data_IF_175535111953
#
_entry.id   IF_175535111953
#
_cell.length_a   1.000
_cell.length_b   1.000
_cell.length_c   1.000
_cell.angle_alpha   90.00
_cell.angle_beta   90.00
_cell.angle_gamma   90.00
#
_symmetry.space_group_name_H-M   'P 1'
#
loop_
_entity.id
_entity.type
_entity.pdbx_description
1 polymer ?
#
# COMPACT_ATOMS: atom_id res chain seq x y z
N UNK A 1 -24.58 -13.51 2.26
CA UNK A 1 -24.01 -12.87 0.98
C UNK A 1 -22.51 -13.48 1.18
N UNK A 2 -21.49 -13.84 0.48
CA UNK A 2 -20.15 -13.59 0.39
C UNK A 2 -19.92 -12.51 0.60
N UNK A 3 -18.50 -12.44 1.51
CA UNK A 3 -18.37 -10.56 1.48
C UNK A 3 -17.24 -10.42 0.63
N UNK A 4 -17.59 -9.37 -0.49
CA UNK A 4 -16.45 -9.58 -1.65
C UNK A 4 -15.48 -8.45 -1.07
N UNK A 5 -14.77 -8.68 -1.10
CA UNK A 5 -13.38 -7.60 -0.64
C UNK A 5 -13.10 -6.20 -1.58
N UNK A 6 -13.86 -5.39 -0.76
CA UNK A 6 -13.85 -3.98 -1.93
C UNK A 6 -14.21 -2.76 -1.11
N UNK A 7 -14.33 -1.43 -1.68
CA UNK A 7 -14.98 -0.51 -1.24
C UNK A 7 -16.32 -0.47 -1.94
N UNK A 8 -17.14 0.08 -0.45
CA UNK A 8 -18.49 0.30 -1.14
C UNK A 8 -18.87 1.54 -0.36
N UNK A 9 -19.23 1.83 -1.84
CA UNK A 9 -20.23 3.49 -1.39
C UNK A 9 -21.38 3.27 -1.38
N UNK A 10 -22.42 3.53 -0.12
CA UNK A 10 -23.54 3.83 0.65
C UNK A 10 -24.10 4.99 0.21
N UNK A 11 -24.79 4.93 -0.62
CA UNK A 11 -25.90 5.98 -0.48
C UNK A 11 -27.32 5.98 -0.43
N UNK A 12 -28.14 6.49 0.39
CA UNK A 12 -29.47 6.18 1.10
C UNK A 12 -30.40 7.29 -0.14
N UNK A 13 -31.54 6.01 -0.19
CA UNK A 13 -32.71 6.78 -1.42
C UNK A 13 -33.94 7.03 -0.57
N UNK A 14 -34.51 7.78 -0.57
CA UNK A 14 -36.08 8.00 0.13
C UNK A 14 -36.43 7.61 -0.55
N UNK A 15 -38.00 7.87 0.03
CA UNK A 15 -39.27 7.30 -0.69
C UNK A 15 -39.50 8.23 -1.65
N UNK A 16 -39.07 9.33 -1.94
CA UNK A 16 -39.40 10.03 -3.00
C UNK A 16 -38.14 9.58 -4.21
N UNK A 17 -37.02 8.84 -3.84
CA UNK A 17 -36.55 8.61 -4.69
C UNK A 17 -34.93 9.60 -5.19
N UNK A 18 -35.42 10.69 -4.12
CA UNK A 18 -34.09 11.12 -3.43
C UNK A 18 -32.58 10.92 -3.07
N UNK A 19 -31.14 10.81 -3.34
CA UNK A 19 -30.25 10.04 -2.90
C UNK A 19 -29.44 10.86 -1.84
N UNK A 20 -29.62 10.95 -0.72
CA UNK A 20 -28.42 11.14 0.45
C UNK A 20 -27.44 11.88 -0.58
N UNK A 21 -26.94 12.95 0.01
CA UNK A 21 -25.53 13.96 -0.22
C UNK A 21 -24.59 13.45 0.00
N UNK A 22 -24.51 13.15 1.28
CA UNK A 22 -23.33 12.27 1.95
C UNK A 22 -23.22 10.89 1.57
N UNK A 23 -22.20 10.40 0.83
CA UNK A 23 -21.34 9.24 0.54
C UNK A 23 -20.67 8.47 2.33
N UNK A 24 -21.30 7.39 2.33
CA UNK A 24 -20.50 6.32 3.87
C UNK A 24 -19.86 5.71 2.50
N UNK A 25 -18.59 5.17 2.54
CA UNK A 25 -17.83 4.41 2.07
C UNK A 25 -16.94 3.51 3.24
N UNK A 26 -17.75 2.53 3.00
CA UNK A 26 -17.12 0.97 3.77
C UNK A 26 -16.12 0.15 3.45
N UNK A 27 -14.59 0.19 3.92
CA UNK A 27 -14.31 -1.11 3.04
C UNK A 27 -13.99 -2.28 3.82
N UNK A 28 -14.83 -3.17 2.92
CA UNK A 28 -14.82 -4.80 3.82
C UNK A 28 -13.36 -4.90 3.31
N UNK A 29 -12.75 -5.44 4.04
CA UNK A 29 -11.34 -6.48 4.10
C UNK A 29 -12.02 -8.26 3.86
N UNK A 30 -11.74 -8.99 2.98
CA UNK A 30 -11.67 -10.10 2.78
C UNK A 30 -11.45 -10.92 4.39
N UNK A 31 -11.65 -11.91 4.82
CA UNK A 31 -11.43 -12.30 6.01
C UNK A 31 -10.12 -13.07 5.75
N UNK A 32 -9.18 -12.87 6.30
CA UNK A 32 -7.88 -12.61 5.90
C UNK A 32 -7.83 -14.18 5.88
N UNK A 33 -8.03 -15.04 4.78
CA UNK A 33 -7.66 -16.33 4.47
C UNK A 33 -5.98 -16.46 3.74
N UNK A 34 -5.53 -14.92 3.67
CA UNK A 34 -3.89 -14.79 3.18
C UNK A 34 -3.50 -14.06 4.40
N UNK A 35 -2.38 -14.47 4.85
CA UNK A 35 -1.32 -14.02 5.95
C UNK A 35 -1.27 -12.74 4.60
N UNK A 36 -0.94 -12.04 5.53
CA UNK A 36 -0.39 -10.38 4.44
C UNK A 36 0.52 -9.58 5.62
N UNK A 37 1.60 -9.38 5.24
CA UNK A 37 2.59 -8.59 5.59
C UNK A 37 2.71 -6.85 5.62
N UNK A 38 1.96 -6.01 6.47
CA UNK A 38 2.47 -4.52 5.98
C UNK A 38 4.01 -3.99 5.94
N UNK A 39 4.14 -3.41 5.06
CA UNK A 39 5.23 -3.07 4.97
C UNK A 39 5.70 -1.69 5.10
N UNK A 40 4.89 -0.34 4.26
CA UNK A 40 4.91 0.48 4.06
C UNK A 40 3.15 1.24 4.87
N UNK A 41 3.59 2.19 5.48
CA UNK A 41 2.02 3.27 5.87
C UNK A 41 2.83 4.31 5.88
N UNK A 42 1.79 5.25 4.99
CA UNK A 42 2.35 7.13 4.89
C UNK A 42 1.01 7.28 5.91
N UNK A 43 1.51 8.58 6.59
CA UNK A 43 0.23 9.39 6.83
C UNK A 43 1.05 10.70 7.27
N UNK A 44 -0.04 11.67 6.20
CA UNK A 44 0.81 12.62 5.78
C UNK A 44 0.04 13.96 6.61
N UNK A 45 -1.29 13.43 7.18
CA UNK A 45 -1.61 14.55 8.28
C UNK A 45 -1.22 13.98 9.26
N UNK A 46 -0.36 13.02 9.79
CA UNK A 46 0.81 12.65 11.46
C UNK A 46 2.00 12.91 11.42
N UNK A 47 2.56 13.00 10.14
CA UNK A 47 4.35 12.41 9.95
C UNK A 47 4.73 14.07 10.28
N UNK A 48 5.98 13.78 11.39
CA UNK A 48 6.46 14.89 12.01
C UNK A 48 6.48 16.65 11.15
N UNK A 49 6.28 17.06 10.05
CA UNK A 49 5.86 17.58 9.46
C UNK A 49 4.02 17.62 9.09
N UNK A 50 3.15 17.77 9.44
CA UNK A 50 1.97 17.41 8.84
C UNK A 50 2.03 17.77 7.06
N UNK A 51 1.61 16.97 6.31
CA UNK A 51 1.63 17.56 4.74
C UNK A 51 2.96 18.32 4.60
N UNK A 52 4.03 17.15 5.00
CA UNK A 52 5.19 18.19 4.37
C UNK A 52 5.38 17.73 3.00
N UNK A 53 4.96 17.37 2.12
CA UNK A 53 5.05 17.26 0.68
C UNK A 53 4.56 18.34 -0.14
N UNK A 54 4.68 18.32 -1.07
CA UNK A 54 5.39 19.48 -2.39
C UNK A 54 3.44 19.91 -2.84
N UNK A 55 3.50 21.25 -2.66
CA UNK A 55 1.80 21.55 -2.65
C UNK A 55 1.67 22.60 -4.27
N UNK A 56 0.53 22.51 -5.09
CA UNK A 56 -0.30 23.58 -6.11
C UNK A 56 -1.10 24.11 -5.76
N UNK A 57 -1.14 25.13 -5.35
CA UNK A 57 -2.78 25.66 -5.03
C UNK A 57 -3.65 25.00 -3.76
N UNK A 58 -2.60 24.40 -3.33
CA UNK A 58 -3.49 23.79 -1.64
C UNK A 58 -2.31 24.48 -1.02
N UNK A 59 -3.17 24.42 0.29
CA UNK A 59 -2.45 24.93 2.17
C UNK A 59 -2.83 24.40 2.97
N UNK A 60 -2.33 24.54 4.43
CA UNK A 60 -3.06 24.07 5.22
C UNK A 60 -3.55 24.97 6.10
N UNK A 61 -4.66 24.61 6.72
CA UNK A 61 -5.34 25.67 7.43
C UNK A 61 -6.05 24.89 8.38
N UNK A 62 -6.04 25.20 9.46
CA UNK A 62 -7.00 24.46 10.85
C UNK A 62 -6.36 22.89 11.10
N UNK A 63 -4.86 22.63 10.70
CA UNK A 63 -4.11 21.47 10.62
C UNK A 63 -4.41 20.77 9.40
N UNK A 64 -5.82 20.80 8.37
CA UNK A 64 -6.36 20.19 7.21
C UNK A 64 -5.81 20.95 5.77
N UNK A 65 -5.47 19.94 4.89
CA UNK A 65 -4.89 20.62 3.50
C UNK A 65 -6.20 21.01 3.00
N UNK A 66 -5.98 21.93 1.73
CA UNK A 66 -7.40 22.60 1.38
C UNK A 66 -6.18 23.13 0.04
N UNK A 67 -8.06 23.48 -0.66
CA UNK A 67 -7.47 24.46 -2.02
C UNK A 67 -7.10 26.45 -0.98
N UNK A 68 -5.99 27.02 -1.80
CA UNK A 68 -5.25 27.76 -1.05
C UNK A 68 -6.39 28.96 -1.65
N UNK A 69 -7.09 29.09 -2.60
CA UNK A 69 -7.80 29.74 -3.14
C UNK A 69 -9.13 29.15 -4.30
N UNK A 70 -9.92 28.85 -3.70
CA UNK A 70 -10.91 28.35 -4.49
C UNK A 70 -11.52 29.31 -5.65
N UNK A 71 -11.69 30.51 -5.19
CA UNK A 71 -12.04 32.10 -6.08
C UNK A 71 -11.05 32.34 -7.19
N UNK A 72 -9.84 31.81 -7.13
CA UNK A 72 -8.74 31.77 -8.14
C UNK A 72 -8.48 30.55 -9.05
N UNK A 73 -8.67 29.25 -8.20
CA UNK A 73 -7.89 27.95 -8.82
C UNK A 73 -9.01 26.98 -7.97
N UNK A 74 -9.81 26.27 -9.16
CA UNK A 74 -10.46 25.69 -8.31
C UNK A 74 -9.84 24.12 -8.04
N UNK A 75 -8.94 24.11 -8.68
CA UNK A 75 -7.95 22.57 -8.49
C UNK A 75 -7.17 22.87 -7.91
N UNK A 76 -6.29 21.87 -7.21
CA UNK A 76 -5.17 21.86 -6.51
C UNK A 76 -4.64 20.55 -6.46
N UNK A 77 -2.81 20.55 -6.23
CA UNK A 77 -2.95 19.38 -6.30
C UNK A 77 -1.47 19.14 -4.88
N UNK A 78 -1.47 18.13 -4.40
CA UNK A 78 -0.39 17.80 -3.32
C UNK A 78 0.13 16.47 -3.30
N UNK A 79 1.23 16.34 -3.19
CA UNK A 79 2.68 15.28 -3.85
C UNK A 79 2.82 14.97 -2.82
N UNK A 80 2.97 13.75 -2.31
CA UNK A 80 3.23 13.23 -0.97
C UNK A 80 4.52 13.16 -0.52
N UNK A 81 5.12 13.30 0.46
CA UNK A 81 6.47 13.74 1.00
C UNK A 81 7.38 12.52 0.57
N UNK A 82 6.77 11.45 0.50
CA UNK A 82 7.70 9.63 0.88
C UNK A 82 7.46 9.29 -0.70
N UNK A 83 8.37 8.56 -1.07
CA UNK A 83 8.35 7.70 -2.87
C UNK A 83 9.24 6.59 -1.68
N UNK A 84 7.63 5.79 -2.08
CA UNK A 84 7.99 3.91 -2.20
C UNK A 84 9.11 3.36 -2.72
N UNK A 85 10.27 2.79 -2.18
CA UNK A 85 11.10 2.22 -3.07
C UNK A 85 10.96 0.31 -2.15
N UNK A 86 10.62 -0.13 -3.29
CA UNK A 86 10.87 -1.76 -2.94
C UNK A 86 12.29 -2.40 -3.08
N UNK A 87 13.16 -1.71 -3.61
CA UNK A 87 14.59 -2.29 -3.61
C UNK A 87 14.85 -3.23 -5.25
N UNK A 88 13.58 -4.15 -5.41
CA UNK A 88 13.04 -4.33 -6.35
C UNK A 88 11.90 -4.58 -7.56
N UNK A 89 11.45 -4.79 -8.54
CA UNK A 89 9.94 -4.99 -8.91
C UNK A 89 9.00 -5.99 -7.90
N UNK A 90 8.44 -5.84 -7.68
CA UNK A 90 7.17 -6.65 -6.57
C UNK A 90 5.75 -5.98 -7.14
N UNK A 91 5.08 -6.85 -7.14
CA UNK A 91 2.88 -6.81 -7.24
C UNK A 91 2.87 -6.60 -5.16
N UNK A 92 2.61 -5.45 -5.09
CA UNK A 92 1.70 -4.86 -3.82
C UNK A 92 0.19 -4.64 -3.87
N UNK A 93 -0.32 -4.46 -2.50
CA UNK A 93 -1.93 -4.37 -2.36
C UNK A 93 -1.54 -2.60 -1.67
N UNK A 94 -2.36 -1.80 -2.10
CA UNK A 94 -1.83 -0.33 -1.63
C UNK A 94 -3.47 -0.25 -1.62
N UNK A 95 -3.65 0.04 -0.38
CA UNK A 95 -5.53 0.72 0.04
C UNK A 95 -4.66 2.20 0.61
N UNK A 96 -5.71 3.04 0.05
CA UNK A 96 -5.55 4.67 0.91
C UNK A 96 -6.46 4.81 1.49
N UNK A 97 -5.90 5.88 2.13
CA UNK A 97 -6.74 6.35 3.36
C UNK A 97 -6.30 8.04 3.53
N UNK A 98 -8.42 8.16 3.26
CA UNK A 98 -8.89 9.86 3.36
C UNK A 98 -9.85 9.97 3.77
N UNK A 99 -9.91 11.27 4.22
CA UNK A 99 -11.42 11.76 5.15
C UNK A 99 -11.39 13.32 4.41
N UNK A 100 -12.40 13.37 3.80
CA UNK A 100 -12.58 14.82 3.37
C UNK A 100 -13.97 15.44 3.29
N UNK A 101 -13.88 16.65 3.58
CA UNK A 101 -15.05 17.39 4.12
C UNK A 101 -15.18 18.68 2.91
N UNK A 102 -16.33 18.89 2.62
CA UNK A 102 -16.43 20.19 1.46
C UNK A 102 -17.34 21.44 2.36
N UNK A 103 -17.10 22.14 2.09
CA UNK A 103 -17.27 23.17 3.09
C UNK A 103 -17.59 24.89 2.37
N UNK A 104 -18.28 25.63 2.61
CA UNK A 104 -18.78 26.98 1.74
C UNK A 104 -17.30 27.96 2.72
N UNK A 105 -16.37 28.82 1.47
CA UNK A 105 -15.81 29.89 1.75
C UNK A 105 -16.66 30.83 2.20
N UNK A 106 -15.66 31.40 3.61
CA UNK A 106 -16.39 32.23 4.18
C UNK A 106 -17.83 32.03 4.99
N UNK A 107 -18.21 30.88 5.06
CA UNK A 107 -19.56 30.86 5.77
C UNK A 107 -18.76 30.84 7.35
N UNK A 108 -19.74 31.33 8.19
CA UNK A 108 -19.70 30.10 9.98
C UNK A 108 -19.86 29.32 9.76
N UNK A 109 -19.28 28.42 10.48
CA UNK A 109 -19.90 26.72 10.44
C UNK A 109 -21.14 27.03 12.02
N UNK A 110 -21.41 27.87 11.83
CA UNK A 110 -22.47 28.18 13.12
C UNK A 110 -23.51 28.70 13.02
N UNK A 111 -24.73 27.96 13.66
CA UNK A 111 -25.97 27.98 13.88
C UNK A 111 -26.12 29.55 13.32
N UNK A 112 -25.50 30.01 14.46
CA UNK A 112 -25.27 31.51 14.20
C UNK A 112 -25.49 32.25 12.99
N UNK A 113 -24.04 31.59 12.54
CA UNK A 113 -23.60 32.35 11.05
C UNK A 113 -24.22 31.51 10.33
N UNK A 114 -25.09 31.20 10.21
CA UNK A 114 -26.14 30.43 8.95
C UNK A 114 -27.55 31.11 9.22
N UNK A 115 -27.79 31.73 10.16
CA UNK A 115 -29.00 32.55 10.06
C UNK A 115 -28.75 34.20 10.03
N UNK A 116 -29.26 34.66 8.73
CA UNK A 116 -29.15 36.11 8.75
C UNK A 116 -29.69 36.96 9.38
N UNK A 117 -28.70 37.74 9.99
CA UNK A 117 -29.16 38.94 11.18
C UNK A 117 -30.71 39.43 10.69
N UNK A 118 -31.62 38.94 11.67
CA UNK A 118 -33.25 39.62 11.22
C UNK A 118 -33.85 38.65 10.85
N UNK A 119 -33.56 37.45 10.72
CA UNK A 119 -34.65 36.29 10.41
C UNK A 119 -35.19 35.19 11.54
N UNK A 120 -36.20 35.20 11.98
CA UNK A 120 -36.92 34.10 13.12
C UNK A 120 -36.12 32.95 12.55
N UNK A 121 -36.22 32.38 13.90
CA UNK A 121 -35.91 30.74 13.61
C UNK A 121 -36.46 30.00 12.80
N UNK A 122 -38.48 29.68 12.73
CA UNK A 122 -39.14 29.24 12.43
C UNK A 122 -39.07 29.69 10.66
N UNK A 123 -38.27 30.83 10.27
CA UNK A 123 -38.59 31.45 8.86
C UNK A 123 -37.30 30.65 7.86
N UNK A 124 -36.46 30.24 8.57
CA UNK A 124 -35.41 29.40 8.56
C UNK A 124 -35.72 28.04 8.56
N UNK A 125 -36.16 27.24 9.27
CA UNK A 125 -36.99 25.97 9.15
C UNK A 125 -37.75 25.30 8.18
N UNK A 126 -38.45 26.71 7.56
CA UNK A 126 -39.14 26.75 6.58
C UNK A 126 -38.57 26.82 5.47
N UNK A 127 -37.16 27.31 4.93
CA UNK A 127 -36.85 27.47 3.40
C UNK A 127 -35.32 27.50 3.76
N UNK A 128 -34.47 26.65 4.94
CA UNK A 128 -33.30 26.54 4.93
C UNK A 128 -33.09 24.98 5.55
N UNK A 129 -32.01 24.64 4.63
CA UNK A 129 -31.43 23.56 4.95
C UNK A 129 -31.31 23.50 6.66
N UNK A 130 -31.25 22.39 7.45
CA UNK A 130 -30.16 22.92 8.95
C UNK A 130 -29.47 22.50 9.07
N UNK A 131 -28.47 21.82 8.28
CA UNK A 131 -27.39 21.29 8.29
C UNK A 131 -26.66 22.43 7.07
N UNK A 132 -26.97 23.34 6.75
CA UNK A 132 -26.33 24.27 5.54
C UNK A 132 -26.80 23.44 4.06
N UNK A 133 -25.82 24.50 2.84
CA UNK A 133 -26.04 24.25 1.74
C UNK A 133 -24.79 22.88 1.31
N UNK A 134 -25.76 21.52 0.96
CA UNK A 134 -25.08 20.36 0.62
C UNK A 134 -24.09 20.73 -0.76
N UNK A 135 -22.75 20.41 -0.10
CA UNK A 135 -21.63 20.57 -1.18
C UNK A 135 -21.41 19.14 -1.83
N UNK A 136 -22.00 19.19 -2.92
CA UNK A 136 -21.48 17.76 -3.91
C UNK A 136 -20.39 18.23 -4.89
N UNK A 137 -20.06 19.46 -5.00
CA UNK A 137 -19.02 19.72 -6.61
C UNK A 137 -17.58 20.13 -5.62
N UNK A 138 -16.96 19.41 -4.75
CA UNK A 138 -15.83 19.09 -4.85
C UNK A 138 -15.27 17.33 -4.46
N UNK A 139 -14.06 17.57 -5.09
CA UNK A 139 -13.57 15.61 -5.00
C UNK A 139 -12.52 15.84 -5.27
N UNK A 140 -11.99 14.73 -3.86
CA UNK A 140 -10.77 14.36 -3.64
C UNK A 140 -10.02 13.19 -4.52
N UNK A 141 -9.25 13.17 -5.19
CA UNK A 141 -8.71 11.54 -5.77
C UNK A 141 -7.12 11.85 -5.50
N UNK A 142 -6.87 10.17 -5.04
CA UNK A 142 -5.52 10.24 -4.69
C UNK A 142 -5.35 9.16 -6.27
N UNK A 143 -3.90 9.21 -6.44
CA UNK A 143 -3.92 8.78 -7.87
C UNK A 143 -1.91 8.08 -7.53
N UNK A 144 -1.35 7.68 -8.11
CA UNK A 144 -0.45 6.52 -8.04
C UNK A 144 0.66 6.73 -9.53
N UNK A 145 1.33 6.80 -9.44
CA UNK A 145 2.24 6.81 -10.64
C UNK A 145 3.49 5.50 -10.38
N UNK A 146 3.86 4.94 -10.68
CA UNK A 146 5.15 3.62 -10.45
C UNK A 146 5.71 3.58 -11.74
N UNK A 147 7.30 2.62 -11.43
CA UNK A 147 8.49 2.74 -11.89
C UNK A 147 9.07 1.43 -11.80
N UNK A 148 9.66 0.92 -12.93
CA UNK A 148 10.03 -0.54 -12.57
C UNK A 148 11.78 -0.05 -12.13
N UNK A 149 12.41 1.07 -13.14
CA UNK A 149 13.35 1.45 -13.37
C UNK A 149 14.34 1.65 -11.55
N UNK A 150 15.41 1.42 -10.91
CA UNK A 150 16.06 2.06 -10.07
C UNK A 150 16.41 3.21 -9.95
N UNK A 151 16.28 3.60 -9.06
CA UNK A 151 16.65 5.36 -8.85
C UNK A 151 17.85 5.93 -9.27
N UNK A 152 17.94 6.92 -10.26
CA UNK A 152 18.90 7.07 -11.41
C UNK A 152 20.05 7.61 -10.29
N UNK A 153 19.87 8.24 -9.09
CA UNK A 153 21.16 8.32 -8.69
C UNK A 153 21.42 7.20 -7.41
N UNK A 154 21.19 5.95 -7.93
CA UNK A 154 21.34 4.73 -7.25
C UNK A 154 21.07 4.36 -5.12
N UNK A 155 20.55 5.81 -4.98
CA UNK A 155 20.06 5.98 -3.80
C UNK A 155 18.66 6.35 -3.40
N UNK A 156 18.03 6.95 -3.96
CA UNK A 156 16.66 7.61 -3.69
C UNK A 156 16.15 8.05 -4.69
N UNK A 157 14.68 7.48 -4.52
CA UNK A 157 13.88 8.18 -6.16
C UNK A 157 13.28 9.55 -5.68
N UNK A 158 13.68 10.36 -6.85
CA UNK A 158 13.18 11.94 -6.97
C UNK A 158 12.21 11.90 -8.22
N UNK A 159 11.40 13.28 -7.68
CA UNK A 159 10.27 12.99 -9.22
C UNK A 159 10.86 13.06 -10.51
N UNK A 160 12.13 13.19 -10.78
CA UNK A 160 12.56 13.15 -12.38
C UNK A 160 12.88 11.95 -12.34
N UNK A 161 12.33 10.75 -11.62
CA UNK A 161 12.98 9.18 -12.50
C UNK A 161 11.78 8.78 -12.61
N UNK A 162 10.18 9.95 -12.29
CA UNK A 162 9.23 9.47 -12.54
C UNK A 162 8.95 10.06 -13.80
N UNK A 163 9.53 10.30 -14.93
CA UNK A 163 9.77 11.33 -16.03
C UNK A 163 8.86 10.53 -16.88
N UNK A 164 8.29 11.16 -18.09
CA UNK A 164 7.23 10.44 -18.50
C UNK A 164 5.96 9.33 -18.01
N UNK A 165 5.93 8.96 -16.65
CA UNK A 165 4.95 8.63 -15.78
C UNK A 165 3.19 9.14 -15.59
N UNK A 166 2.76 9.13 -16.13
CA UNK A 166 1.37 9.58 -15.72
C UNK A 166 1.07 9.42 -14.61
N UNK A 167 0.25 9.98 -13.57
CA UNK A 167 -0.35 9.85 -12.57
C UNK A 167 -1.42 9.18 -12.92
N UNK A 168 -2.19 7.97 -12.17
CA UNK A 168 -3.26 7.16 -12.40
C UNK A 168 -3.63 7.44 -11.08
N UNK A 169 -5.61 7.52 -10.78
CA UNK A 169 -6.58 7.94 -10.04
C UNK A 169 -6.79 6.13 -9.59
N UNK A 170 -6.67 5.81 -8.46
CA UNK A 170 -7.14 4.44 -8.18
C UNK A 170 -8.26 4.29 -6.68
N UNK A 171 -8.68 3.25 -6.61
CA UNK A 171 -9.01 2.81 -5.56
C UNK A 171 -8.33 1.80 -4.96
N UNK A 172 -8.27 0.64 -3.77
CA UNK A 172 -7.59 -0.13 -3.31
C UNK A 172 -6.99 -1.04 -4.58
N UNK A 173 -5.86 -1.86 -4.76
CA UNK A 173 -5.88 -2.55 -5.61
C UNK A 173 -4.44 -2.87 -5.64
N UNK A 174 -3.82 -4.01 -6.70
CA UNK A 174 -2.33 -4.49 -6.76
C UNK A 174 -1.87 -3.93 -7.80
N UNK A 175 -0.90 -2.92 -7.60
CA UNK A 175 0.35 -2.36 -8.49
C UNK A 175 1.28 -3.52 -8.66
N UNK A 176 2.00 -2.87 -9.83
CA UNK A 176 3.25 -3.59 -9.70
C UNK A 176 4.46 -2.33 -10.45
N UNK A 177 5.50 -2.60 -9.55
CA UNK A 177 6.47 -1.79 -9.67
C UNK A 177 7.49 -1.59 -8.84
N UNK A 178 8.84 -1.09 -8.71
CA UNK A 178 9.75 -0.86 -7.97
C UNK A 178 9.78 0.97 -6.72
N UNK A 179 9.39 1.67 -7.98
CA UNK A 179 9.46 2.44 -7.06
C UNK A 179 7.72 2.91 -7.40
N UNK A 180 7.17 4.00 -5.97
CA UNK A 180 5.93 4.33 -6.27
C UNK A 180 6.03 5.83 -5.61
N UNK A 181 5.45 6.71 -6.61
CA UNK A 181 4.49 8.36 -5.94
C UNK A 181 3.03 8.70 -5.92
N UNK A 182 2.84 8.92 -4.87
CA UNK A 182 1.29 9.45 -4.67
C UNK A 182 1.10 10.74 -4.77
N UNK A 183 -0.30 11.22 -5.42
CA UNK A 183 -0.52 12.72 -5.25
C UNK A 183 -1.56 12.78 -5.16
N UNK A 184 -2.26 13.68 -4.05
CA UNK A 184 -3.90 13.93 -4.00
C UNK A 184 -4.26 14.82 -4.75
N UNK A 185 -5.32 14.83 -5.75
CA UNK A 185 -5.31 16.09 -6.51
C UNK A 185 -6.87 16.68 -5.81
N UNK A 186 -7.43 18.22 -5.47
CA UNK A 186 -8.43 18.33 -4.71
C UNK A 186 -9.35 19.39 -6.16
N UNK A 187 -10.28 19.50 -6.30
CA UNK A 187 -11.23 20.03 -7.15
C UNK A 187 -12.10 20.24 -6.50
N UNK A 188 -13.00 21.66 -6.67
CA UNK A 188 -13.77 22.64 -6.78
C UNK A 188 -14.44 22.98 -7.93
N UNK A 189 -15.94 22.54 -8.28
CA UNK A 189 -16.62 22.79 -9.55
C UNK A 189 -17.22 24.69 -9.17
N UNK A 190 -17.27 24.75 -7.98
CA UNK A 190 -17.57 26.09 -7.50
C UNK A 190 -16.30 27.03 -6.83
N UNK A 191 -16.38 28.33 -6.85
CA UNK A 191 -15.94 29.43 -5.96
C UNK A 191 -15.98 29.66 -5.12
N UNK A 192 -17.20 29.12 -4.73
CA UNK A 192 -18.21 29.41 -3.41
C UNK A 192 -17.64 28.20 -2.39
N UNK A 193 -16.82 26.90 -3.12
CA UNK A 193 -17.06 25.64 -2.18
C UNK A 193 -15.69 25.25 -1.98
N UNK A 194 -15.13 24.96 -0.95
CA UNK A 194 -13.62 24.27 -0.75
C UNK A 194 -13.70 23.10 -0.13
N UNK A 195 -12.48 21.96 -0.33
CA UNK A 195 -12.64 20.64 0.33
C UNK A 195 -11.35 21.10 1.74
N UNK A 196 -11.89 20.26 2.34
CA UNK A 196 -11.02 20.21 3.81
C UNK A 196 -10.12 18.54 4.10
N UNK A 197 -9.47 18.33 3.60
CA UNK A 197 -8.33 16.91 3.77
C UNK A 197 -7.86 16.72 5.42
N UNK A 198 -8.58 16.29 6.23
CA UNK A 198 -8.07 15.39 7.55
C UNK A 198 -7.64 14.58 8.12
N UNK A 199 -7.53 13.47 7.09
CA UNK A 199 -6.64 12.25 7.31
C UNK A 199 -6.42 11.97 5.35
N UNK A 200 -5.00 11.94 5.32
CA UNK A 200 -4.34 11.34 3.83
C UNK A 200 -3.38 10.47 4.37
N UNK A 201 -3.42 9.55 3.59
CA UNK A 201 -2.62 8.58 3.46
C UNK A 201 -2.60 7.48 2.63
N UNK A 202 -1.50 6.25 2.68
CA UNK A 202 -1.69 4.78 2.10
C UNK A 202 -1.03 3.87 3.04
N UNK A 203 -1.24 3.09 2.41
CA UNK A 203 -0.59 1.64 3.33
C UNK A 203 -0.26 0.86 2.23
N UNK A 204 0.84 -0.25 2.01
CA UNK A 204 0.92 -0.95 1.63
C UNK A 204 1.26 -2.73 1.80
N UNK A 205 0.87 -3.55 1.34
CA UNK A 205 0.84 -4.76 2.02
C UNK A 205 2.11 -5.81 0.84
N UNK A 206 2.02 -7.11 1.31
CA UNK A 206 2.48 -7.92 0.34
C UNK A 206 1.78 -9.31 1.21
N UNK A 207 1.28 -10.01 0.30
CA UNK A 207 0.67 -11.07 0.49
C UNK A 207 1.85 -12.32 0.79
N UNK A 208 1.17 -13.33 1.75
CA UNK A 208 1.89 -14.08 2.22
C UNK A 208 2.11 -15.25 0.96
N UNK A 209 3.42 -15.74 0.69
CA UNK A 209 3.19 -16.91 -0.38
C UNK A 209 3.78 -18.25 -0.16
N UNK A 210 4.16 -19.38 -0.39
CA UNK A 210 5.26 -20.50 -0.40
C UNK A 210 5.50 -20.90 -1.60
N UNK A 211 6.69 -21.36 -1.58
CA UNK A 211 7.76 -21.65 -2.85
C UNK A 211 8.43 -23.38 -2.27
N UNK A 212 7.70 -24.00 -3.12
CA UNK A 212 8.54 -25.38 -2.85
C UNK A 212 9.35 -26.27 -4.17
N UNK A 213 9.77 -27.23 -3.79
CA UNK A 213 10.86 -27.74 -4.53
C UNK A 213 10.75 -27.72 -6.09
N UNK A 214 9.43 -28.41 -6.08
CA UNK A 214 8.90 -28.94 -7.30
C UNK A 214 7.80 -27.75 -8.39
N UNK A 215 8.05 -26.75 -7.72
CA UNK A 215 7.04 -25.24 -8.21
C UNK A 215 8.04 -24.16 -8.51
N UNK A 216 9.23 -24.58 -8.61
CA UNK A 216 10.36 -23.42 -8.95
C UNK A 216 10.53 -23.22 -10.07
N UNK A 217 10.26 -22.55 -10.53
CA UNK A 217 9.97 -21.71 -11.81
C UNK A 217 10.54 -22.37 -12.98
N UNK A 218 9.70 -22.56 -14.04
CA UNK A 218 10.10 -22.76 -15.34
C UNK A 218 11.47 -23.66 -15.74
N UNK A 219 12.36 -24.01 -14.54
CA UNK A 219 13.80 -24.76 -14.80
C UNK A 219 13.61 -26.29 -13.99
N UNK A 220 13.64 -27.39 -15.16
CA UNK A 220 13.21 -28.54 -15.41
C UNK A 220 13.96 -29.52 -13.62
N UNK A 221 13.90 -28.83 -12.99
CA UNK A 221 14.26 -29.07 -11.52
C UNK A 221 13.56 -30.31 -11.05
N UNK A 222 13.60 -31.52 -11.40
CA UNK A 222 12.90 -32.87 -10.41
C UNK A 222 12.90 -32.45 -9.34
N UNK A 223 11.79 -32.32 -8.54
CA UNK A 223 12.03 -32.92 -6.96
C UNK A 223 12.22 -34.06 -6.78
N UNK A 224 12.38 -34.69 -5.77
CA UNK A 224 13.55 -33.52 -4.57
C UNK A 224 14.74 -33.37 -5.14
N UNK A 225 15.60 -32.63 -4.36
CA UNK A 225 16.71 -32.05 -4.65
C UNK A 225 17.80 -32.93 -3.95
N UNK A 226 18.87 -32.95 -4.61
CA UNK A 226 19.91 -34.20 -4.56
C UNK A 226 21.06 -32.91 -3.56
N UNK A 227 21.12 -33.42 -2.35
CA UNK A 227 22.19 -32.34 -1.69
C UNK A 227 23.75 -32.94 -1.94
N UNK A 228 24.86 -31.83 -1.73
CA UNK A 228 26.10 -31.86 -2.25
C UNK A 228 27.10 -33.02 -0.80
N UNK A 229 27.56 -33.49 -1.58
CA UNK A 229 28.83 -34.37 -0.74
C UNK A 229 29.69 -33.20 -0.34
N UNK A 230 29.95 -32.24 -0.83
CA UNK A 230 31.07 -30.93 -0.65
C UNK A 230 30.87 -30.38 0.56
N UNK A 231 31.93 -29.57 0.98
CA UNK A 231 31.88 -29.18 2.21
C UNK A 231 30.98 -27.95 2.46
N UNK A 232 31.02 -27.29 1.46
CA UNK A 232 30.21 -25.81 0.66
C UNK A 232 28.83 -25.88 0.55
N UNK A 233 28.49 -27.32 0.92
CA UNK A 233 27.03 -27.28 0.67
C UNK A 233 26.14 -27.06 -0.80
N UNK A 234 24.85 -27.03 -0.91
CA UNK A 234 24.16 -26.81 -2.02
C UNK A 234 23.27 -25.42 -2.03
N UNK A 235 23.54 -24.55 -2.65
CA UNK A 235 22.56 -23.30 -2.93
C UNK A 235 21.73 -23.28 -3.91
N UNK A 236 20.38 -23.58 -3.25
CA UNK A 236 19.13 -23.31 -3.64
C UNK A 236 18.47 -21.90 -3.99
N UNK A 237 17.93 -22.18 -5.44
CA UNK A 237 17.55 -20.85 -5.75
C UNK A 237 16.44 -21.22 -5.83
N UNK A 238 15.96 -19.44 -5.41
CA UNK A 238 13.85 -19.53 -5.45
C UNK A 238 13.49 -19.20 -6.81
N UNK A 239 12.10 -19.51 -7.46
CA UNK A 239 11.75 -19.30 -9.03
C UNK A 239 11.14 -17.90 -8.53
N UNK A 240 11.11 -17.18 -7.66
CA UNK A 240 10.74 -15.81 -7.70
C UNK A 240 11.60 -15.05 -6.44
N UNK A 241 12.28 -14.19 -6.45
CA UNK A 241 12.26 -13.53 -5.38
C UNK A 241 11.50 -13.19 -3.82
N UNK A 242 11.62 -13.56 -2.61
CA UNK A 242 10.80 -12.98 -1.86
C UNK A 242 11.20 -11.43 -1.74
N UNK A 243 10.23 -10.26 -0.93
CA UNK A 243 10.48 -9.41 0.09
C UNK A 243 11.27 -9.56 1.24
N UNK A 244 12.14 -9.01 1.37
CA UNK A 244 13.09 -9.20 2.75
C UNK A 244 13.24 -7.74 3.21
N UNK A 245 12.91 -7.27 2.58
CA UNK A 245 13.20 -5.28 3.58
C UNK A 245 14.32 -4.83 2.48
N UNK A 246 14.00 -3.39 2.74
CA UNK A 246 15.35 -2.65 2.72
C UNK A 246 15.16 -1.73 4.30
N UNK A 247 16.48 -0.79 3.54
CA UNK A 247 16.76 0.23 4.59
C UNK A 247 15.89 0.72 5.16
N UNK A 248 14.86 1.39 4.32
CA UNK A 248 13.80 2.13 4.56
C UNK A 248 12.11 1.56 4.71
N UNK A 249 12.21 0.06 4.79
CA UNK A 249 11.02 -0.28 4.64
C UNK A 249 11.22 -1.59 5.61
N UNK A 250 11.44 -1.73 7.00
CA UNK A 250 11.13 -2.41 7.99
C UNK A 250 12.86 -2.81 8.32
N UNK A 251 13.25 -2.58 7.34
CA UNK A 251 15.24 -2.78 7.97
C UNK A 251 15.46 -4.06 6.93
N UNK A 252 16.73 -4.09 6.30
CA UNK A 252 17.43 -4.78 5.80
C UNK A 252 17.17 -6.38 6.47
N UNK A 253 16.62 -7.36 5.44
CA UNK A 253 16.38 -8.34 6.03
C UNK A 253 15.41 -8.90 7.20
N UNK A 254 15.21 -7.67 7.64
CA UNK A 254 13.69 -8.09 8.42
C UNK A 254 12.47 -9.19 8.23
N UNK A 255 12.40 -9.35 7.04
CA UNK A 255 11.26 -10.10 6.56
C UNK A 255 11.70 -11.20 5.45
N UNK A 256 13.09 -11.71 6.21
CA UNK A 256 13.48 -13.29 5.79
C UNK A 256 12.68 -14.06 5.42
N UNK A 257 12.49 -15.34 4.38
CA UNK A 257 11.44 -16.65 4.13
C UNK A 257 12.03 -16.96 5.04
N UNK A 258 10.83 -18.28 6.17
CA UNK A 258 11.45 -19.42 6.78
C UNK A 258 11.48 -20.48 5.62
N UNK A 259 12.00 -21.45 6.17
CA UNK A 259 12.50 -22.56 5.24
C UNK A 259 12.60 -23.27 5.97
N UNK A 260 11.82 -25.10 5.79
CA UNK A 260 11.41 -25.88 6.20
C UNK A 260 12.01 -26.60 5.50
N UNK A 261 12.87 -27.92 5.69
CA UNK A 261 13.42 -28.97 4.89
C UNK A 261 12.73 -30.12 5.58
N UNK A 262 12.78 -31.49 4.53
CA UNK A 262 12.27 -32.62 5.23
C UNK A 262 13.52 -33.40 3.87
N UNK A 263 14.40 -34.23 4.67
CA UNK A 263 15.25 -34.73 4.37
C UNK A 263 14.65 -36.59 4.16
N UNK A 264 15.09 -37.09 2.73
CA UNK A 264 14.97 -38.33 2.13
C UNK A 264 15.77 -39.36 2.29
N UNK A 265 15.19 -40.61 2.91
CA UNK A 265 16.01 -41.32 3.73
C UNK A 265 17.03 -41.29 4.40
N UNK A 266 16.78 -40.28 5.39
CA UNK A 266 17.71 -39.74 6.60
C UNK A 266 18.23 -40.92 7.27
N UNK A 267 19.39 -41.59 7.49
CA UNK A 267 20.09 -42.25 8.76
C UNK A 267 19.99 -41.41 10.26
N UNK A 268 20.16 -42.63 11.09
CA UNK A 268 20.28 -41.95 12.63
C UNK A 268 21.19 -41.08 12.60
N UNK A 269 21.02 -39.65 13.08
CA UNK A 269 21.52 -38.52 13.33
C UNK A 269 22.27 -37.78 12.24
N UNK A 270 21.48 -38.04 11.10
CA UNK A 270 21.75 -37.23 10.06
C UNK A 270 20.76 -35.81 9.94
N UNK A 271 21.26 -34.29 9.89
CA UNK A 271 20.24 -32.98 10.20
C UNK A 271 21.33 -32.12 9.10
N UNK A 272 20.34 -31.05 8.86
CA UNK A 272 21.05 -30.59 7.75
C UNK A 272 21.23 -28.78 8.86
N UNK A 273 21.78 -28.10 8.03
CA UNK A 273 22.03 -26.67 8.25
C UNK A 273 21.91 -25.72 7.33
N UNK A 274 21.27 -24.81 6.90
CA UNK A 274 20.57 -23.80 6.55
C UNK A 274 21.62 -22.61 7.11
N UNK A 275 21.92 -21.74 5.42
CA UNK A 275 23.55 -20.36 5.43
C UNK A 275 22.20 -19.94 4.22
N UNK A 276 22.84 -18.28 4.28
CA UNK A 276 22.82 -17.65 3.40
C UNK A 276 21.48 -17.46 2.85
N UNK A 277 20.27 -17.24 3.71
CA UNK A 277 19.09 -17.54 3.06
C UNK A 277 18.63 -15.77 3.23
N UNK A 278 18.19 -15.89 1.95
CA UNK A 278 17.93 -14.75 1.11
C UNK A 278 16.68 -14.19 0.54
N UNK A 279 16.04 -13.36 -0.23
CA UNK A 279 15.42 -12.84 -1.34
C UNK A 279 15.19 -13.97 -2.09
N UNK A 280 16.50 -14.54 -2.85
CA UNK A 280 16.57 -15.63 -3.98
C UNK A 280 17.31 -16.53 -3.67
N UNK A 281 17.30 -17.51 -2.66
CA UNK A 281 17.52 -18.54 -1.50
C UNK A 281 18.20 -18.88 -0.74
N UNK A 282 18.84 -19.98 -0.75
CA UNK A 282 19.63 -20.50 0.99
C UNK A 282 20.52 -21.15 0.53
N UNK A 283 21.41 -21.53 1.26
CA UNK A 283 22.24 -22.66 1.21
C UNK A 283 22.50 -23.86 2.40
N UNK A 284 22.05 -24.88 1.87
CA UNK A 284 21.79 -26.21 2.90
C UNK A 284 23.17 -26.75 2.49
N UNK A 285 23.46 -27.63 3.87
CA UNK A 285 24.06 -29.10 4.01
C UNK A 285 23.26 -29.76 4.82
N UNK A 286 23.90 -31.05 4.30
CA UNK A 286 23.17 -32.20 5.68
C UNK A 286 24.40 -32.94 5.31
N UNK A 287 24.43 -33.10 6.99
CA UNK A 287 26.07 -33.52 7.58
C UNK A 287 25.09 -34.72 8.50
N UNK A 288 26.28 -35.46 8.78
CA UNK A 288 26.21 -36.89 9.68
C UNK A 288 26.50 -36.42 11.46
N UNK A 289 26.53 -37.23 11.99
CA UNK A 289 26.67 -37.06 13.48
C UNK A 289 27.66 -36.75 13.81
N UNK A 290 29.10 -36.90 12.78
CA UNK A 290 29.98 -36.27 12.74
C UNK A 290 30.63 -35.16 12.38
N UNK A 291 29.35 -34.34 11.88
CA UNK A 291 29.78 -32.81 11.29
C UNK A 291 30.18 -33.23 9.85
N UNK A 292 30.58 -34.36 9.09
CA UNK A 292 30.82 -34.54 7.97
C UNK A 292 29.62 -34.35 6.66
N UNK A 293 29.52 -33.83 5.37
CA UNK A 293 28.59 -33.76 4.39
C UNK A 293 28.51 -35.52 4.32
N UNK A 294 27.17 -35.65 4.49
CA UNK A 294 26.59 -37.06 4.24
C UNK A 294 27.10 -37.61 2.58
N UNK A 295 27.78 -38.93 2.52
CA UNK A 295 27.77 -39.74 1.60
C UNK A 295 27.56 -41.51 1.25
N UNK A 296 26.72 -41.42 0.56
CA UNK A 296 26.07 -41.03 -0.50
C UNK A 296 25.12 -39.68 -0.06
N UNK A 297 25.26 -38.44 -1.11
CA UNK A 297 24.38 -37.41 -0.96
C UNK A 297 22.87 -37.94 -0.84
N UNK A 298 22.23 -37.31 0.12
CA UNK A 298 20.64 -37.38 0.52
C UNK A 298 19.73 -36.40 -0.72
N UNK A 299 18.72 -37.03 -1.03
CA UNK A 299 17.46 -36.00 -1.36
C UNK A 299 17.19 -35.54 -0.42
N UNK A 300 16.30 -34.52 -0.71
CA UNK A 300 15.55 -33.36 -0.16
C UNK A 300 14.18 -32.90 -0.58
N UNK A 301 13.15 -32.25 0.30
CA UNK A 301 12.53 -31.66 -0.51
C UNK A 301 12.58 -30.05 0.51
N UNK A 302 12.24 -29.03 0.31
CA UNK A 302 12.38 -27.77 0.79
C UNK A 302 10.41 -27.21 0.68
N UNK A 303 10.54 -26.35 1.81
CA UNK A 303 9.25 -25.47 1.73
C UNK A 303 9.45 -23.88 2.58
N UNK A 304 9.32 -22.80 1.31
CA UNK A 304 9.78 -21.52 1.51
C UNK A 304 8.65 -21.24 1.96
N UNK A 305 8.32 -20.15 3.01
CA UNK A 305 7.30 -19.45 3.21
C UNK A 305 7.79 -17.76 3.35
N UNK A 306 7.57 -17.01 2.96
CA UNK A 306 7.71 -15.44 2.92
C UNK A 306 7.01 -14.58 2.04
N UNK A 307 7.05 -13.69 2.12
CA UNK A 307 6.05 -12.23 1.76
C UNK A 307 6.70 -11.58 0.44
N UNK A 308 5.88 -10.96 -0.60
CA UNK A 308 6.29 -11.06 -2.05
C UNK A 308 6.25 -11.68 -2.79
N UNK A 309 6.01 -11.22 -4.23
CA UNK A 309 6.50 -11.90 -5.40
C UNK A 309 6.64 -11.61 -5.98
N UNK A 310 8.28 -10.60 -6.00
CA UNK A 310 9.24 -10.83 -7.48
C UNK A 310 8.73 -11.07 -8.93
N UNK A 311 9.33 -10.45 -10.06
CA UNK A 311 8.47 -10.61 -10.92
C UNK A 311 10.03 -10.19 -11.97
#
# INVERSE_FOLDING_TARGET
MPSIEGEYILKFRDDQGIFSTGETSIILDAPDLIDSQQIFVDREDTDPTAFGGAKSNVTISGGALQLSNPAANLTGTYTFADILDLGAVFSLNVKRLIQAVGFTVGAANTIDGLIPAGTFWDDYAQNGNFDGPEINDVSALIAVRSTVSPPSNGSSYTDSDFSGKTFNTFANGTFKGRGFQFRLTLTSESTAHNISIQQLGVTANFESRTERSYVSGGSTSTAPLTSSSSASGLNVTFGKPFFVGTSNLGGANAFLPSVGITIIGAAAGDYFVLSNISATGFNIKILDSSNNPVNPAKQFTFQAVGYGKGV
#
